data_IF_651184944471
#
_entry.id   IF_651184944471
#
_cell.length_a   1.000
_cell.length_b   1.000
_cell.length_c   1.000
_cell.angle_alpha   90.00
_cell.angle_beta   90.00
_cell.angle_gamma   90.00
#
_symmetry.space_group_name_H-M   'P 1'
#
loop_
_entity.id
_entity.type
_entity.pdbx_description
1 polymer ?
#
# COMPACT_ATOMS: atom_id res chain seq x y z
N UNK A 1 16.44 31.83 -79.67
CA UNK A 1 15.09 31.69 -79.01
C UNK A 1 14.42 30.42 -78.66
N UNK A 2 14.28 30.16 -77.22
CA UNK A 2 13.44 29.17 -76.97
C UNK A 2 14.48 27.67 -76.64
N UNK A 3 14.46 26.83 -75.53
CA UNK A 3 14.24 26.03 -75.38
C UNK A 3 15.15 25.07 -74.26
N UNK A 4 14.87 25.50 -72.47
CA UNK A 4 15.49 25.23 -71.82
C UNK A 4 14.95 25.55 -70.61
N UNK A 5 13.86 26.30 -70.31
CA UNK A 5 13.23 26.63 -69.02
C UNK A 5 11.80 25.67 -68.63
N UNK A 6 11.62 24.67 -69.98
CA UNK A 6 10.21 23.84 -69.44
C UNK A 6 10.45 22.48 -69.22
N UNK A 7 11.85 21.79 -69.25
CA UNK A 7 12.01 20.66 -68.07
C UNK A 7 12.13 20.86 -66.75
N UNK A 8 12.77 22.51 -66.50
CA UNK A 8 12.94 22.08 -64.96
C UNK A 8 12.01 23.22 -63.86
N UNK A 9 11.23 23.50 -65.03
CA UNK A 9 10.09 23.83 -63.99
C UNK A 9 8.80 22.49 -63.73
N UNK A 10 8.67 21.57 -64.54
CA UNK A 10 8.42 20.39 -64.70
C UNK A 10 8.65 19.76 -63.44
N UNK A 11 10.11 19.39 -63.57
CA UNK A 11 11.06 18.84 -62.49
C UNK A 11 11.25 19.35 -61.46
N UNK A 12 10.95 20.71 -60.84
CA UNK A 12 10.53 21.39 -59.56
C UNK A 12 9.30 21.31 -59.54
N UNK A 13 8.36 21.17 -60.56
CA UNK A 13 6.96 20.63 -59.43
C UNK A 13 6.81 19.22 -59.19
N UNK A 14 7.39 18.40 -59.59
CA UNK A 14 7.91 16.83 -59.41
C UNK A 14 8.40 16.59 -58.04
N UNK A 15 9.67 17.46 -57.89
CA UNK A 15 10.20 17.59 -56.46
C UNK A 15 9.41 18.08 -55.65
N UNK A 16 8.98 19.02 -55.68
CA UNK A 16 7.80 19.35 -54.49
C UNK A 16 6.77 18.70 -54.51
N UNK A 17 6.45 17.97 -55.01
CA UNK A 17 4.74 16.99 -54.52
C UNK A 17 5.23 15.97 -54.13
N UNK A 18 6.81 15.35 -54.65
CA UNK A 18 7.23 14.26 -53.65
C UNK A 18 7.99 14.74 -52.44
N UNK A 19 8.38 16.06 -52.55
CA UNK A 19 9.11 16.42 -51.08
C UNK A 19 7.54 16.69 -50.04
N UNK A 20 6.48 17.22 -50.65
CA UNK A 20 5.08 17.33 -49.79
C UNK A 20 4.41 16.40 -49.43
N UNK A 21 4.79 15.02 -50.05
CA UNK A 21 3.88 13.92 -50.12
C UNK A 21 5.23 13.28 -48.69
N UNK A 22 6.03 13.23 -49.29
CA UNK A 22 7.34 12.65 -47.82
C UNK A 22 7.12 13.51 -46.75
N UNK A 23 7.06 14.78 -46.83
CA UNK A 23 6.50 15.70 -45.47
C UNK A 23 5.48 15.43 -44.51
N UNK A 24 4.74 15.42 -45.61
CA UNK A 24 2.84 14.54 -44.95
C UNK A 24 3.18 13.32 -44.28
N UNK A 25 4.20 12.56 -44.68
CA UNK A 25 4.24 11.26 -44.65
C UNK A 25 5.07 11.38 -43.30
N UNK A 26 6.29 11.73 -43.17
CA UNK A 26 7.23 12.39 -42.10
C UNK A 26 6.41 13.11 -40.55
N UNK A 27 5.86 13.94 -41.11
CA UNK A 27 4.64 15.22 -40.08
C UNK A 27 3.72 13.79 -39.36
N UNK A 28 3.45 13.26 -40.30
CA UNK A 28 2.18 12.10 -39.14
C UNK A 28 2.87 10.73 -38.65
N UNK A 29 3.90 10.42 -38.99
CA UNK A 29 5.02 9.55 -38.06
C UNK A 29 5.37 10.28 -37.14
N UNK A 30 5.98 11.85 -36.92
CA UNK A 30 6.36 12.51 -35.77
C UNK A 30 4.86 13.06 -35.24
N UNK A 31 3.71 13.08 -35.60
CA UNK A 31 2.54 13.58 -34.83
C UNK A 31 2.25 11.85 -34.38
N UNK A 32 2.17 10.73 -34.32
CA UNK A 32 1.95 9.34 -34.10
C UNK A 32 2.84 9.07 -33.13
N UNK A 33 4.29 9.69 -33.53
CA UNK A 33 5.62 9.16 -32.31
C UNK A 33 5.33 10.03 -31.20
N UNK A 34 5.12 11.44 -31.33
CA UNK A 34 4.50 12.46 -30.39
C UNK A 34 3.58 12.05 -29.40
N UNK A 35 2.41 11.65 -29.98
CA UNK A 35 1.14 11.35 -29.25
C UNK A 35 1.53 10.02 -28.34
N UNK A 36 2.47 8.77 -29.12
CA UNK A 36 2.49 7.80 -28.08
C UNK A 36 3.52 8.35 -26.91
N UNK A 37 4.71 8.61 -27.25
CA UNK A 37 5.46 9.37 -26.18
C UNK A 37 4.75 10.30 -25.38
N UNK A 38 3.99 10.97 -25.32
CA UNK A 38 2.79 11.98 -24.70
C UNK A 38 2.12 10.96 -23.60
N UNK A 39 1.43 9.70 -24.52
CA UNK A 39 0.31 9.15 -23.58
C UNK A 39 1.86 8.24 -22.88
N UNK A 40 2.76 7.79 -23.04
CA UNK A 40 3.68 6.75 -22.40
C UNK A 40 4.22 7.90 -21.22
N UNK A 41 4.59 8.74 -20.89
CA UNK A 41 4.72 9.63 -20.05
C UNK A 41 3.40 9.80 -19.37
N UNK A 42 2.54 9.83 -19.49
CA UNK A 42 0.64 10.41 -18.90
C UNK A 42 0.73 8.99 -17.71
N UNK A 43 1.34 7.82 -18.69
CA UNK A 43 0.75 6.37 -17.82
C UNK A 43 2.09 6.18 -17.09
N UNK A 44 3.53 6.79 -16.98
CA UNK A 44 4.36 6.60 -16.11
C UNK A 44 3.87 7.52 -14.73
N UNK A 45 3.51 8.68 -15.28
CA UNK A 45 3.26 9.75 -14.03
C UNK A 45 1.92 8.58 -13.19
N UNK A 46 1.01 8.39 -13.59
CA UNK A 46 -0.03 8.04 -12.93
C UNK A 46 0.46 6.60 -12.09
N UNK A 47 1.29 5.72 -13.44
CA UNK A 47 1.67 4.64 -12.20
C UNK A 47 2.29 5.07 -10.99
N UNK A 48 3.09 5.50 -11.10
CA UNK A 48 4.39 6.32 -10.20
C UNK A 48 2.96 7.06 -8.78
N UNK A 49 2.27 7.98 -9.68
CA UNK A 49 1.52 8.63 -8.70
C UNK A 49 0.69 7.43 -7.48
N UNK A 50 0.16 6.33 -8.15
CA UNK A 50 -0.44 5.08 -8.01
C UNK A 50 0.46 4.32 -6.68
N UNK A 51 1.39 3.96 -6.94
CA UNK A 51 2.12 3.38 -6.46
C UNK A 51 2.88 4.25 -4.84
N UNK A 52 2.95 5.74 -5.47
CA UNK A 52 3.03 6.96 -3.89
C UNK A 52 1.95 6.85 -2.97
N UNK A 53 0.62 6.74 -3.66
CA UNK A 53 -0.28 7.02 -3.07
C UNK A 53 -0.65 5.43 -1.94
N UNK A 54 -0.53 4.29 -2.45
CA UNK A 54 -0.61 3.12 -2.59
C UNK A 54 0.21 2.73 -1.10
N UNK A 55 1.71 3.12 -1.41
CA UNK A 55 2.79 2.57 -0.66
C UNK A 55 2.93 3.64 0.46
N UNK A 56 2.74 5.22 0.52
CA UNK A 56 3.25 5.97 0.96
C UNK A 56 1.83 6.53 2.25
N UNK A 57 1.69 5.84 3.57
CA UNK A 57 0.81 6.20 4.60
C UNK A 57 1.00 7.26 4.92
N UNK A 58 -0.03 7.98 5.46
CA UNK A 58 -0.52 9.02 6.61
C UNK A 58 0.82 9.38 7.42
N UNK A 59 1.69 9.86 7.38
CA UNK A 59 3.33 10.58 7.73
C UNK A 59 3.13 10.83 9.61
N UNK A 60 2.18 11.71 9.48
CA UNK A 60 2.28 12.25 10.69
C UNK A 60 0.39 12.56 11.36
N UNK A 61 -0.15 11.93 12.22
CA UNK A 61 -1.35 12.10 12.93
C UNK A 61 -1.12 13.24 14.15
N UNK A 62 -2.03 14.11 14.52
CA UNK A 62 -2.14 14.75 15.58
C UNK A 62 -3.37 14.85 16.23
N UNK A 63 -3.71 14.60 17.69
CA UNK A 63 -4.86 15.02 17.82
C UNK A 63 -4.98 15.43 18.94
N UNK A 64 -6.43 16.71 19.17
CA UNK A 64 -6.44 17.53 20.22
C UNK A 64 -6.54 16.59 22.15
N UNK A 65 -6.14 16.49 23.08
CA UNK A 65 -6.20 15.99 23.87
C UNK A 65 -7.28 16.44 25.25
N UNK A 66 -8.34 16.30 24.90
CA UNK A 66 -9.10 17.09 26.18
C UNK A 66 -8.99 16.35 28.11
N UNK A 67 -8.64 16.91 28.86
CA UNK A 67 -8.20 16.24 29.86
C UNK A 67 -9.79 16.49 30.65
N UNK A 68 -10.21 15.95 31.45
CA UNK A 68 -11.56 16.03 32.65
C UNK A 68 -10.67 15.26 33.55
N UNK A 69 -11.51 16.04 35.12
CA UNK A 69 -11.29 15.63 36.08
C UNK A 69 -12.13 15.25 36.76
N UNK A 70 -12.60 14.32 37.74
CA UNK A 70 -13.76 14.79 38.84
C UNK A 70 -13.43 15.77 39.75
N UNK A 71 -14.98 15.99 40.18
CA UNK A 71 -14.78 17.37 40.84
C UNK A 71 -15.51 17.22 42.23
N UNK A 72 -15.72 15.62 42.37
CA UNK A 72 -16.78 15.25 43.41
C UNK A 72 -16.28 14.90 44.95
N UNK A 73 -14.88 16.11 45.18
CA UNK A 73 -14.61 16.04 46.47
C UNK A 73 -14.57 17.22 46.97
N UNK A 74 -14.59 17.60 48.51
CA UNK A 74 -14.54 18.77 49.45
C UNK A 74 -13.31 19.32 49.64
N UNK A 75 -13.07 19.59 48.14
CA UNK A 75 -11.10 20.83 48.20
C UNK A 75 -11.58 21.70 48.72
N UNK A 76 -10.91 22.04 49.38
CA UNK A 76 -11.50 23.26 50.36
C UNK A 76 -9.72 24.12 49.67
N UNK A 77 -9.28 23.67 48.97
CA UNK A 77 -7.85 24.41 48.23
C UNK A 77 -7.80 24.43 46.69
N UNK A 78 -7.60 25.32 45.73
CA UNK A 78 -7.43 25.53 43.91
C UNK A 78 -6.47 24.17 43.46
N UNK A 79 -7.18 22.78 44.30
CA UNK A 79 -6.37 21.76 43.71
C UNK A 79 -7.35 20.54 42.90
N UNK A 80 -6.78 20.20 42.07
CA UNK A 80 -8.14 19.17 41.39
C UNK A 80 -8.11 17.51 42.26
N UNK A 81 -9.10 17.27 42.27
CA UNK A 81 -9.60 16.08 43.18
C UNK A 81 -9.17 14.94 43.01
N UNK A 82 -8.56 14.78 41.43
CA UNK A 82 -8.44 13.34 40.99
C UNK A 82 -7.24 14.41 39.43
N UNK A 83 -6.40 13.24 39.45
CA UNK A 83 -6.11 13.41 38.55
C UNK A 83 -6.03 13.65 37.17
N UNK A 84 -6.09 15.01 36.40
CA UNK A 84 -6.58 15.28 34.90
C UNK A 84 -6.02 13.90 33.66
N UNK A 85 -7.40 12.91 33.53
CA UNK A 85 -6.78 12.01 32.61
C UNK A 85 -7.69 12.60 30.97
N UNK A 86 -7.35 11.96 30.12
CA UNK A 86 -7.96 12.03 29.33
C UNK A 86 -7.91 10.84 27.76
N UNK A 87 -9.19 10.61 27.23
CA UNK A 87 -9.45 9.09 26.60
C UNK A 87 -9.16 9.92 25.22
N UNK A 88 -8.23 9.33 24.41
CA UNK A 88 -8.40 9.94 22.53
C UNK A 88 -8.47 8.29 22.04
N UNK A 89 -8.96 8.78 20.82
CA UNK A 89 -9.23 7.55 19.72
C UNK A 89 -8.06 7.94 18.98
N UNK A 90 -7.49 6.49 19.10
CA UNK A 90 -6.54 6.48 17.74
C UNK A 90 -7.17 6.15 16.22
N UNK A 91 -8.40 5.77 15.95
CA UNK A 91 -9.15 5.90 15.29
C UNK A 91 -9.77 7.37 14.14
N UNK A 92 -9.32 7.55 12.76
CA UNK A 92 -9.77 8.19 12.30
C UNK A 92 -10.96 8.12 11.52
N UNK A 93 -11.36 9.14 12.44
CA UNK A 93 -13.33 9.18 11.66
C UNK A 93 -13.97 7.83 12.21
N UNK A 94 -13.40 7.29 13.47
CA UNK A 94 -13.96 6.41 14.27
C UNK A 94 -13.89 5.20 13.40
N UNK A 95 -13.12 4.93 12.10
CA UNK A 95 -13.31 3.91 11.42
C UNK A 95 -11.92 3.13 10.83
N UNK A 96 -11.15 3.89 10.52
CA UNK A 96 -9.75 4.24 10.22
C UNK A 96 -8.71 3.98 10.86
N UNK A 97 -8.09 2.93 11.18
CA UNK A 97 -6.72 2.82 11.71
C UNK A 97 -5.99 4.04 11.78
N UNK A 98 -5.00 4.62 12.77
CA UNK A 98 -4.26 6.24 12.27
C UNK A 98 -2.27 4.95 11.91
N UNK A 99 -2.39 4.30 12.72
CA UNK A 99 -1.36 3.85 12.34
C UNK A 99 -1.58 2.21 11.82
N UNK A 100 -0.24 2.18 10.71
CA UNK A 100 -0.06 0.81 10.23
C UNK A 100 0.51 -0.18 11.23
N UNK A 101 0.07 -1.38 11.08
CA UNK A 101 0.64 -2.87 11.40
C UNK A 101 2.02 -2.98 11.09
N UNK A 102 2.82 -3.38 12.19
CA UNK A 102 4.65 -3.31 12.52
C UNK A 102 5.47 -1.84 11.79
N UNK A 103 4.69 -1.03 11.36
CA UNK A 103 5.53 -0.09 10.69
C UNK A 103 5.67 1.21 12.42
N UNK A 104 7.10 1.13 12.78
CA UNK A 104 6.90 2.11 14.00
C UNK A 104 7.19 3.24 13.84
N UNK A 105 6.62 3.77 14.87
CA UNK A 105 5.86 5.17 15.29
C UNK A 105 6.30 5.82 16.44
N UNK A 106 6.68 6.91 16.55
CA UNK A 106 7.00 7.80 17.24
C UNK A 106 6.32 9.05 18.00
N UNK A 107 5.59 8.72 18.95
CA UNK A 107 4.36 8.84 20.07
C UNK A 107 4.70 9.98 21.19
N UNK A 108 4.55 11.58 20.87
CA UNK A 108 5.07 12.34 21.76
C UNK A 108 3.52 13.62 22.08
N UNK A 109 3.88 13.56 23.23
CA UNK A 109 2.42 14.47 23.92
C UNK A 109 3.23 15.75 23.85
N UNK A 110 2.71 17.10 23.47
CA UNK A 110 2.62 18.06 23.51
C UNK A 110 1.46 18.69 24.34
N UNK A 111 2.53 19.19 25.94
CA UNK A 111 1.60 19.79 26.52
C UNK A 111 1.83 21.77 26.32
N UNK A 112 0.50 22.61 26.08
CA UNK A 112 0.87 23.88 26.15
C UNK A 112 0.74 24.34 27.50
N UNK A 113 1.72 25.00 28.45
CA UNK A 113 1.13 25.64 29.85
C UNK A 113 1.77 26.83 30.13
N UNK A 114 1.24 27.38 30.96
CA UNK A 114 1.40 29.11 31.32
C UNK A 114 3.03 28.67 32.33
N UNK A 115 3.63 29.94 32.38
CA UNK A 115 4.47 30.32 33.01
C UNK A 115 4.07 30.61 34.33
N UNK A 116 3.14 29.95 35.39
CA UNK A 116 2.49 30.58 36.73
C UNK A 116 3.51 30.02 37.99
N UNK A 117 3.06 30.71 39.06
CA UNK A 117 3.90 30.53 40.01
C UNK A 117 3.47 29.04 40.40
N UNK A 118 2.57 28.43 40.41
CA UNK A 118 1.78 26.86 40.69
C UNK A 118 3.00 25.92 39.67
N UNK A 119 2.88 26.09 38.52
CA UNK A 119 3.88 25.44 37.19
C UNK A 119 4.97 25.22 37.37
N UNK A 120 5.56 26.38 37.84
CA UNK A 120 7.17 27.02 38.28
C UNK A 120 7.65 25.94 39.42
N UNK A 121 6.66 25.75 40.54
CA UNK A 121 6.87 25.17 41.64
C UNK A 121 6.40 23.84 41.47
N UNK A 122 5.74 23.09 40.95
CA UNK A 122 5.44 21.94 40.69
C UNK A 122 6.73 21.03 39.92
N UNK A 123 7.60 21.66 39.69
CA UNK A 123 8.82 20.75 39.68
C UNK A 123 8.67 19.40 38.53
N UNK A 124 8.92 18.28 38.63
CA UNK A 124 8.79 17.11 37.99
C UNK A 124 7.54 16.48 38.07
N UNK A 125 6.86 16.20 37.05
CA UNK A 125 5.65 15.78 36.98
C UNK A 125 5.55 14.48 36.02
N UNK A 126 4.74 13.70 36.49
CA UNK A 126 4.75 12.45 35.28
C UNK A 126 3.96 12.16 34.67
N UNK A 127 3.50 12.19 33.39
CA UNK A 127 2.46 11.62 32.45
C UNK A 127 2.88 9.95 31.90
N UNK A 128 1.57 9.32 32.20
CA UNK A 128 1.13 8.50 31.96
C UNK A 128 0.41 7.72 30.67
N UNK A 129 0.63 7.10 29.86
CA UNK A 129 0.03 7.25 28.40
C UNK A 129 -0.38 5.24 28.48
N UNK A 130 -1.61 5.07 28.52
CA UNK A 130 -1.77 3.57 28.59
C UNK A 130 -3.32 2.97 27.52
N UNK A 131 -2.29 2.69 26.10
CA UNK A 131 -3.01 2.34 24.73
C UNK A 131 -3.74 1.04 25.05
N UNK A 132 -5.24 1.34 24.34
CA UNK A 132 -6.14 -0.08 24.45
C UNK A 132 -6.78 -0.60 23.45
N UNK A 133 -7.21 -1.20 23.58
CA UNK A 133 -7.90 -2.36 22.44
C UNK A 133 -9.57 -2.25 22.53
N UNK A 134 -9.83 -2.60 21.06
CA UNK A 134 -11.78 -2.24 21.55
C UNK A 134 -12.09 -3.19 22.51
N UNK A 135 -11.58 -4.16 23.48
CA UNK A 135 -12.28 -5.05 24.48
C UNK A 135 -11.62 -4.55 26.27
N UNK A 136 -11.16 -3.03 25.75
CA UNK A 136 -10.96 -2.21 26.57
C UNK A 136 -9.19 -3.19 27.25
N UNK A 137 -8.29 -4.14 27.06
CA UNK A 137 -7.66 -4.42 27.24
C UNK A 137 -6.34 -3.24 26.99
N UNK A 138 -5.37 -3.49 28.32
CA UNK A 138 -4.49 -2.72 27.79
C UNK A 138 -2.82 -3.30 27.24
N UNK A 139 -2.80 -2.42 25.91
CA UNK A 139 -1.33 -2.95 25.09
C UNK A 139 -0.77 -2.56 25.24
N UNK A 140 -0.32 -1.49 25.56
CA UNK A 140 1.31 -0.78 26.13
C UNK A 140 0.65 -0.06 27.20
N UNK A 141 1.61 0.26 27.78
CA UNK A 141 1.34 1.52 28.99
C UNK A 141 3.34 2.03 28.96
N UNK A 142 3.24 2.99 28.90
CA UNK A 142 4.16 3.66 29.35
C UNK A 142 4.43 4.71 30.48
N UNK A 143 5.23 5.32 31.50
CA UNK A 143 5.37 6.84 31.92
C UNK A 143 6.68 7.60 31.72
N UNK A 144 6.83 8.86 31.53
CA UNK A 144 7.95 9.59 31.51
C UNK A 144 7.67 11.15 32.39
N UNK A 145 8.66 11.09 32.69
CA UNK A 145 8.49 12.50 33.53
C UNK A 145 8.62 13.60 32.18
N UNK A 146 7.97 14.73 33.22
CA UNK A 146 8.60 15.65 32.52
C UNK A 146 8.46 17.35 33.62
N UNK A 147 9.14 18.31 33.46
CA UNK A 147 9.23 19.49 34.04
C UNK A 147 9.04 20.82 33.44
N UNK A 148 8.22 21.47 33.08
CA UNK A 148 8.15 23.27 32.95
C UNK A 148 10.23 23.50 33.05
N UNK A 149 10.48 24.29 31.83
CA UNK A 149 12.04 24.53 31.52
C UNK A 149 11.88 26.06 32.46
N UNK A 150 13.07 25.35 33.53
CA UNK A 150 13.58 26.72 34.80
C UNK A 150 13.94 28.01 34.07
N UNK A 151 13.67 28.96 34.31
CA UNK A 151 13.81 30.21 33.88
C UNK A 151 14.19 30.89 35.43
N UNK A 152 15.13 31.91 35.05
CA UNK A 152 15.45 31.75 36.82
C UNK A 152 14.84 33.73 36.65
N UNK A 153 14.13 34.02 37.95
CA UNK A 153 13.79 34.89 37.74
C UNK A 153 14.06 36.41 37.39
N UNK A 154 15.25 36.29 37.92
CA UNK A 154 16.02 38.06 36.45
C UNK A 154 15.82 37.66 35.39
N UNK A 155 15.82 36.52 34.84
CA UNK A 155 15.75 36.21 33.11
C UNK A 155 14.47 36.35 32.84
N UNK A 156 13.45 36.03 33.63
CA UNK A 156 11.68 36.54 33.43
C UNK A 156 11.63 37.96 33.58
N UNK A 157 12.07 38.24 34.56
CA UNK A 157 11.88 40.46 34.43
C UNK A 157 12.39 40.73 33.11
N UNK A 158 13.62 40.25 33.09
CA UNK A 158 14.36 41.02 31.58
C UNK A 158 13.05 40.43 30.44
N UNK A 159 13.21 39.59 30.48
CA UNK A 159 12.25 38.69 29.37
C UNK A 159 11.10 39.39 28.90
N UNK A 160 10.29 40.15 30.09
CA UNK A 160 9.05 40.68 30.42
C UNK A 160 8.97 42.34 29.85
N UNK A 161 10.29 43.16 30.42
CA UNK A 161 10.58 43.80 30.14
C UNK A 161 10.97 44.29 28.40
N UNK A 162 11.36 43.35 28.31
CA UNK A 162 11.64 43.30 26.80
C UNK A 162 10.83 43.44 25.73
N UNK A 163 9.98 42.50 26.10
CA UNK A 163 9.06 41.91 25.07
C UNK A 163 7.73 42.64 25.69
N UNK A 164 7.76 43.65 26.51
CA UNK A 164 6.63 44.18 27.34
C UNK A 164 5.69 44.62 25.88
N UNK A 165 5.96 45.59 24.76
CA UNK A 165 5.37 46.44 24.15
C UNK A 165 4.56 45.15 23.43
N UNK A 166 4.95 43.83 23.35
CA UNK A 166 4.44 42.75 22.17
C UNK A 166 3.37 41.57 23.28
N UNK A 167 3.75 41.91 25.09
CA UNK A 167 2.73 41.10 25.51
C UNK A 167 1.80 41.90 25.70
N UNK A 168 1.87 43.29 25.59
CA UNK A 168 1.24 44.51 26.33
C UNK A 168 -0.34 44.45 25.06
N UNK A 169 0.47 44.62 24.01
CA UNK A 169 -0.66 44.55 22.19
C UNK A 169 -1.26 42.79 21.89
N UNK A 170 -0.84 41.74 23.05
CA UNK A 170 -1.56 40.54 22.92
C UNK A 170 -0.69 39.81 21.76
N UNK A 171 0.38 40.46 20.77
CA UNK A 171 0.65 39.68 19.91
C UNK A 171 1.85 38.26 20.57
N UNK A 172 2.09 38.39 21.48
CA UNK A 172 2.75 36.90 22.51
C UNK A 172 1.98 37.02 23.95
N UNK A 173 2.39 35.72 24.19
CA UNK A 173 1.38 35.20 25.71
C UNK A 173 2.65 34.68 26.03
N UNK A 174 2.60 34.68 27.56
CA UNK A 174 3.43 34.02 28.57
C UNK A 174 3.19 32.61 29.01
N UNK A 175 3.66 31.55 27.57
CA UNK A 175 3.51 30.07 27.70
C UNK A 175 4.53 29.34 27.04
N UNK A 176 4.26 28.25 27.40
CA UNK A 176 5.15 27.19 27.19
C UNK A 176 4.82 25.90 26.59
N UNK A 177 5.60 25.37 25.56
CA UNK A 177 5.32 24.27 24.95
C UNK A 177 6.14 23.33 25.46
N UNK A 178 5.41 22.00 26.05
CA UNK A 178 6.40 20.73 26.13
C UNK A 178 6.24 19.73 25.57
N UNK A 179 7.27 19.30 24.84
CA UNK A 179 7.30 18.13 23.89
C UNK A 179 7.32 16.75 24.90
N UNK A 180 6.98 15.56 25.13
CA UNK A 180 7.36 14.75 25.97
C UNK A 180 6.95 13.82 25.14
N UNK A 181 8.34 12.98 24.49
CA UNK A 181 8.40 11.52 23.55
C UNK A 181 8.00 10.47 24.59
N UNK A 182 6.61 9.90 24.45
CA UNK A 182 6.03 8.72 25.35
C UNK A 182 6.54 7.36 24.60
N UNK A 183 6.60 7.45 23.74
CA UNK A 183 7.10 6.12 22.72
C UNK A 183 8.09 6.60 21.91
N UNK A 184 8.76 5.74 21.44
CA UNK A 184 9.82 6.07 20.20
C UNK A 184 9.80 5.05 19.45
N UNK A 185 9.35 3.70 19.52
CA UNK A 185 9.31 2.95 18.26
C UNK A 185 7.75 1.68 18.57
N UNK A 186 6.99 2.70 18.73
CA UNK A 186 5.77 2.00 19.03
C UNK A 186 5.12 1.22 17.58
N UNK A 187 4.65 -0.12 18.02
CA UNK A 187 4.17 -1.31 16.81
C UNK A 187 3.22 -1.68 17.27
N UNK A 188 1.88 -1.53 16.39
CA UNK A 188 1.02 -1.42 16.06
C UNK A 188 0.39 -2.99 15.75
N UNK A 189 -0.05 -3.94 16.64
CA UNK A 189 -0.25 -5.07 16.19
C UNK A 189 -1.60 -5.47 15.31
N UNK A 190 -1.04 -6.39 14.26
CA UNK A 190 -2.86 -7.19 13.84
C UNK A 190 -3.61 -7.71 14.60
N UNK A 191 -3.18 -8.54 15.54
CA UNK A 191 -3.90 -9.17 16.40
C UNK A 191 -4.38 -8.73 18.10
N UNK A 192 -3.96 -7.83 18.14
CA UNK A 192 -4.88 -6.92 18.93
C UNK A 192 -4.25 -5.27 18.74
N UNK A 193 -5.22 -4.93 17.65
CA UNK A 193 -5.47 -3.19 17.13
C UNK A 193 -5.86 -2.34 18.38
N UNK A 194 -4.37 -1.44 18.37
CA UNK A 194 -4.90 -0.07 19.29
C UNK A 194 -5.86 0.39 18.87
N UNK A 195 -6.90 0.69 19.38
CA UNK A 195 -8.15 1.42 19.15
C UNK A 195 -8.20 3.37 19.84
N UNK A 196 -7.88 3.03 21.32
CA UNK A 196 -7.62 4.33 21.55
C UNK A 196 -6.12 4.52 22.66
N UNK A 197 -6.11 5.63 23.25
CA UNK A 197 -5.24 5.40 24.53
C UNK A 197 -5.90 6.37 25.63
N UNK A 198 -5.52 6.23 27.04
CA UNK A 198 -5.51 7.07 27.94
C UNK A 198 -4.24 7.72 28.51
N UNK A 199 -4.35 9.40 28.70
CA UNK A 199 -3.38 9.65 29.11
C UNK A 199 -3.61 10.39 30.48
N UNK A 200 -2.75 10.05 31.44
CA UNK A 200 -3.25 10.95 32.52
C UNK A 200 -1.67 11.52 32.91
N UNK A 201 -1.85 12.29 33.18
CA UNK A 201 -0.99 13.12 34.08
C UNK A 201 -0.89 13.44 35.95
N UNK A 202 0.11 12.67 36.10
CA UNK A 202 0.24 12.48 38.33
C UNK A 202 0.47 13.65 38.80
N UNK A 203 -0.38 14.63 38.94
CA UNK A 203 0.00 15.94 39.56
C UNK A 203 -2.00 16.38 39.53
N UNK A 204 -2.08 17.43 40.73
CA UNK A 204 -3.58 17.57 41.18
C UNK A 204 -3.17 19.26 41.04
N UNK A 205 -1.90 19.89 40.92
CA UNK A 205 -1.81 21.41 40.87
C UNK A 205 -1.15 21.54 39.65
N UNK A 206 -1.22 20.54 38.43
CA UNK A 206 -0.56 21.14 37.26
C UNK A 206 -2.17 22.20 36.52
N UNK A 207 -1.32 23.20 36.00
CA UNK A 207 -2.03 23.97 35.29
C UNK A 207 -1.70 23.79 33.74
N UNK A 208 -2.46 23.60 32.34
CA UNK A 208 -2.33 23.54 31.41
C UNK A 208 -3.76 24.10 30.60
N UNK A 209 -3.70 24.92 29.54
CA UNK A 209 -4.27 25.10 28.46
C UNK A 209 -4.55 23.65 27.80
N UNK A 210 -3.56 23.35 26.92
CA UNK A 210 -4.25 22.68 25.96
C UNK A 210 -3.10 21.60 25.97
N UNK A 211 -3.18 20.55 24.90
CA UNK A 211 -2.29 19.55 25.05
C UNK A 211 -2.80 18.89 23.69
N UNK A 212 -1.73 17.99 22.69
CA UNK A 212 -2.08 17.44 21.70
C UNK A 212 -0.92 16.39 21.09
N UNK A 213 -1.60 15.31 20.94
CA UNK A 213 -0.79 13.89 21.10
C UNK A 213 -0.58 14.15 19.44
N UNK A 214 1.11 13.96 19.20
CA UNK A 214 1.64 13.45 17.67
C UNK A 214 2.34 12.41 17.89
N UNK A 215 1.74 11.93 16.10
CA UNK A 215 2.18 10.20 16.05
C UNK A 215 2.86 10.24 14.79
N UNK A 216 4.45 10.31 14.80
CA UNK A 216 5.21 10.38 14.09
C UNK A 216 5.43 9.39 13.83
N UNK A 217 5.36 8.50 11.82
CA UNK A 217 6.02 7.70 11.37
C UNK A 217 7.78 7.83 10.97
N UNK A 218 8.28 6.58 11.38
CA UNK A 218 9.42 6.13 11.35
C UNK A 218 9.54 5.53 9.91
N UNK A 219 10.06 6.31 8.92
CA UNK A 219 10.52 5.77 7.40
C UNK A 219 11.53 5.20 7.52
N UNK A 220 11.58 4.23 7.10
CA UNK A 220 12.85 3.28 6.38
C UNK A 220 13.15 2.54 5.35
N UNK A 221 14.16 2.49 4.70
CA UNK A 221 14.28 1.94 3.32
C UNK A 221 13.59 3.02 2.07
N UNK A 222 12.91 2.20 1.35
CA UNK A 222 12.38 3.30 0.07
C UNK A 222 10.95 4.39 0.71
N UNK A 223 10.55 4.01 1.59
CA UNK A 223 9.86 5.23 2.13
C UNK A 223 10.52 6.10 2.90
N UNK A 224 11.84 6.32 3.26
CA UNK A 224 12.49 7.16 3.76
C UNK A 224 12.96 8.41 2.74
N UNK A 225 13.23 7.60 1.60
CA UNK A 225 13.71 8.35 0.28
C UNK A 225 12.70 8.90 -0.72
N UNK A 226 11.36 8.15 -0.15
CA UNK A 226 10.23 9.11 -0.55
C UNK A 226 10.02 10.16 0.07
N UNK A 227 9.79 10.13 1.28
CA UNK A 227 9.74 11.12 2.26
C UNK A 227 10.36 12.22 2.09
N UNK A 228 12.28 11.98 2.38
CA UNK A 228 12.75 13.37 2.32
C UNK A 228 13.30 13.52 0.90
N UNK A 229 13.19 13.27 0.20
CA UNK A 229 12.87 13.46 -1.18
C UNK A 229 12.54 13.37 -2.17
N UNK A 230 10.70 14.34 -1.85
CA UNK A 230 9.62 13.64 -2.79
C UNK A 230 10.15 14.32 -4.07
N UNK A 231 11.03 14.99 -4.66
CA UNK A 231 11.01 15.66 -5.91
C UNK A 231 11.72 14.27 -6.62
N UNK A 232 13.05 14.45 -6.04
CA UNK A 232 14.17 13.11 -6.90
C UNK A 232 13.59 11.74 -7.06
N UNK A 233 13.27 11.25 -6.18
CA UNK A 233 12.39 10.07 -6.06
C UNK A 233 11.19 10.14 -7.11
N UNK A 234 10.19 11.30 -7.25
CA UNK A 234 9.16 11.50 -8.40
C UNK A 234 10.28 11.28 -9.93
N UNK A 235 11.33 12.05 -10.34
CA UNK A 235 11.69 12.20 -11.22
C UNK A 235 12.84 10.69 -12.04
N UNK A 236 13.26 9.78 -10.83
CA UNK A 236 13.59 8.79 -11.02
C UNK A 236 12.72 7.79 -11.01
N UNK A 237 11.63 8.03 -10.03
CA UNK A 237 10.65 6.83 -10.67
C UNK A 237 9.54 6.92 -11.80
N UNK A 238 9.60 8.12 -12.53
CA UNK A 238 8.66 7.98 -13.47
C UNK A 238 9.99 8.11 -14.83
N UNK A 239 11.13 8.23 -14.56
CA UNK A 239 12.05 7.87 -15.64
C UNK A 239 11.94 6.70 -15.62
N UNK A 240 12.04 5.60 -14.74
CA UNK A 240 12.11 4.50 -14.66
C UNK A 240 11.12 4.05 -15.33
N UNK A 241 9.79 4.39 -15.14
CA UNK A 241 9.01 3.70 -15.79
C UNK A 241 8.43 4.16 -17.10
N UNK A 242 9.15 4.78 -17.11
CA UNK A 242 9.31 5.73 -19.09
C UNK A 242 9.89 4.84 -19.88
N UNK A 243 10.98 4.80 -19.33
CA UNK A 243 11.79 3.23 -19.80
C UNK A 243 11.76 1.91 -19.60
N UNK A 244 10.82 1.69 -18.82
CA UNK A 244 10.31 0.29 -18.93
C UNK A 244 9.14 0.09 -19.81
N UNK A 245 8.40 1.22 -20.20
CA UNK A 245 7.41 1.40 -20.48
C UNK A 245 7.87 1.29 -22.70
N UNK A 246 8.78 2.45 -22.42
CA UNK A 246 9.01 2.67 -23.91
C UNK A 246 10.09 1.39 -24.44
N UNK A 247 11.00 0.49 -23.44
CA UNK A 247 11.21 -0.83 -23.89
C UNK A 247 10.18 -2.01 -24.35
N UNK A 248 8.93 -2.12 -23.61
CA UNK A 248 7.98 -3.09 -24.03
C UNK A 248 7.37 -2.23 -25.39
N UNK A 249 6.99 -1.02 -25.47
CA UNK A 249 6.88 -0.73 -26.83
C UNK A 249 7.75 -0.84 -28.04
N UNK A 250 8.72 -0.77 -28.05
CA UNK A 250 9.99 -1.00 -29.10
C UNK A 250 10.05 -2.26 -29.14
N UNK A 251 10.26 -3.16 -28.28
CA UNK A 251 9.66 -4.75 -28.42
C UNK A 251 8.67 -5.31 -29.28
N UNK A 252 7.63 -4.61 -28.71
CA UNK A 252 6.17 -4.76 -29.68
C UNK A 252 6.21 -4.06 -30.84
N UNK A 253 6.81 -3.10 -31.26
CA UNK A 253 7.34 -2.37 -32.54
C UNK A 253 8.09 -3.66 -33.86
N UNK A 254 9.11 -4.03 -32.84
CA UNK A 254 10.32 -4.63 -33.08
C UNK A 254 9.22 -6.14 -33.98
N UNK A 255 8.53 -6.36 -32.90
CA UNK A 255 7.88 -7.96 -33.20
C UNK A 255 6.84 -7.70 -34.30
N UNK A 256 5.86 -6.29 -34.72
CA UNK A 256 5.45 -5.75 -35.39
C UNK A 256 5.83 -5.90 -37.09
N UNK A 257 7.58 -5.29 -37.17
CA UNK A 257 8.16 -5.54 -37.64
C UNK A 257 8.78 -6.91 -38.42
N UNK A 258 9.26 -7.67 -37.46
CA UNK A 258 9.80 -8.61 -37.51
C UNK A 258 8.61 -10.08 -37.97
N UNK A 259 7.82 -9.88 -36.97
CA UNK A 259 6.13 -10.66 -37.74
C UNK A 259 5.19 -10.63 -38.56
N UNK A 260 5.45 -9.59 -38.90
CA UNK A 260 5.27 -9.56 -40.28
C UNK A 260 5.93 -10.22 -41.56
N UNK A 261 7.33 -11.14 -41.28
CA UNK A 261 7.88 -12.16 -41.77
C UNK A 261 7.54 -13.46 -41.68
N UNK A 262 6.44 -13.73 -40.51
CA UNK A 262 5.51 -14.73 -41.49
C UNK A 262 4.67 -14.60 -42.04
N UNK A 263 4.36 -15.79 -43.09
CA UNK A 263 3.34 -15.19 -44.13
C UNK A 263 2.47 -15.27 -43.92
N UNK A 264 1.45 -13.71 -44.36
CA UNK A 264 0.17 -14.03 -43.56
C UNK A 264 -0.67 -15.42 -44.17
N UNK A 265 -1.36 -15.75 -43.68
CA UNK A 265 -1.99 -17.49 -43.62
C UNK A 265 -2.85 -17.28 -44.98
N UNK A 266 -2.50 -17.70 -46.06
CA UNK A 266 -3.49 -16.98 -47.35
C UNK A 266 -4.35 -17.57 -46.76
N UNK A 267 -5.25 -16.63 -46.62
CA UNK A 267 -6.93 -16.77 -47.02
C UNK A 267 -6.82 -17.14 -48.23
N UNK A 268 -7.29 -18.48 -48.61
CA UNK A 268 -7.56 -19.23 -49.58
C UNK A 268 -8.69 -18.63 -49.95
N UNK A 269 -8.73 -17.25 -50.79
CA UNK A 269 -9.68 -17.06 -52.05
C UNK A 269 -9.93 -18.24 -53.15
N UNK A 270 -10.52 -18.68 -52.76
CA UNK A 270 -10.87 -19.88 -53.98
C UNK A 270 -10.51 -19.45 -55.32
N UNK A 271 -9.46 -19.52 -56.03
CA UNK A 271 -9.40 -19.68 -57.40
C UNK A 271 -9.58 -20.80 -57.70
N UNK A 272 -10.89 -21.08 -57.37
CA UNK A 272 -12.06 -22.38 -57.78
C UNK A 272 -12.74 -21.45 -59.26
N UNK A 273 -12.27 -20.94 -60.22
CA UNK A 273 -13.18 -21.28 -61.86
C UNK A 273 -12.47 -21.11 -62.90
N UNK A 274 -11.44 -20.67 -63.11
CA UNK A 274 -10.62 -20.15 -64.36
C UNK A 274 -10.23 -21.66 -65.10
N UNK A 275 -10.00 -22.33 -64.18
CA UNK A 275 -9.79 -24.29 -65.14
C UNK A 275 -11.30 -24.81 -65.63
N UNK A 276 -12.07 -24.18 -64.94
CA UNK A 276 -13.42 -25.30 -65.19
C UNK A 276 -14.16 -24.62 -66.36
N UNK A 277 -13.69 -22.85 -66.53
CA UNK A 277 -14.17 -21.90 -67.52
C UNK A 277 -13.26 -22.46 -69.48
N UNK A 278 -12.41 -22.40 -69.15
CA UNK A 278 -11.62 -22.95 -69.86
C UNK A 278 -11.85 -24.77 -70.86
N UNK A 279 -11.93 -25.67 -69.64
CA UNK A 279 -12.47 -26.91 -70.04
C UNK A 279 -14.19 -27.07 -70.81
N UNK A 280 -14.94 -25.92 -69.94
CA UNK A 280 -16.39 -25.61 -70.65
C UNK A 280 -16.39 -25.00 -71.82
N UNK A 281 -15.20 -24.27 -72.38
CA UNK A 281 -15.09 -23.51 -74.11
C UNK A 281 -14.37 -24.61 -74.68
N UNK A 282 -13.62 -25.40 -74.28
CA UNK A 282 -12.77 -26.72 -75.15
C UNK A 282 -14.04 -27.64 -75.17
N UNK A 283 -14.84 -28.08 -74.17
CA UNK A 283 -16.08 -28.99 -74.70
C UNK A 283 -17.09 -28.47 -75.87
N UNK A 284 -17.32 -27.33 -75.58
CA UNK A 284 -18.37 -26.85 -76.27
C UNK A 284 -17.33 -26.54 -77.81
N UNK A 285 -16.18 -26.42 -78.03
CA UNK A 285 -15.77 -26.52 -79.18
C UNK A 285 -16.00 -27.79 -79.91
N UNK A 286 -15.46 -29.20 -78.50
CA UNK A 286 -15.77 -30.12 -79.58
C UNK A 286 -16.83 -30.71 -79.73
N UNK A 287 -17.87 -30.10 -79.38
CA UNK A 287 -19.48 -30.62 -79.87
C UNK A 287 -19.78 -29.79 -81.10
N UNK A 288 -18.84 -28.63 -81.11
CA UNK A 288 -19.60 -28.36 -82.83
C UNK A 288 -18.30 -28.97 -83.80
N UNK A 289 -17.48 -29.54 -83.40
CA UNK A 289 -16.35 -29.92 -84.14
C UNK A 289 -17.07 -31.65 -84.38
N UNK A 290 -17.96 -32.01 -83.14
CA UNK A 290 -18.41 -33.64 -83.42
C UNK A 290 -19.89 -33.55 -84.58
N UNK A 291 -20.24 -32.23 -84.34
CA UNK A 291 -21.81 -32.60 -85.36
C UNK A 291 -22.14 -32.46 -87.12
N UNK A 292 -20.20 -32.47 -87.18
CA UNK A 292 -19.92 -32.45 -89.14
C UNK A 292 -19.00 -33.77 -89.32
N UNK A 293 -19.71 -34.84 -89.07
CA UNK A 293 -19.66 -35.86 -90.12
C UNK A 293 -20.35 -36.97 -89.27
N UNK A 294 -21.16 -37.81 -90.07
CA UNK A 294 -22.24 -39.04 -90.11
C UNK A 294 -21.44 -39.87 -91.75
N UNK A 295 -21.01 -40.81 -92.00
CA UNK A 295 -21.19 -41.78 -92.60
C UNK A 295 -20.30 -43.35 -92.43
N UNK A 296 -20.27 -44.40 -92.50
CA UNK A 296 -19.74 -45.86 -92.06
C UNK A 296 -19.43 -46.63 -93.30
N UNK A 297 -17.93 -47.23 -93.09
CA UNK A 297 -17.60 -48.67 -92.80
C UNK A 297 -16.14 -49.17 -91.93
N UNK A 298 -15.86 -50.59 -92.31
CA UNK A 298 -16.59 -51.64 -91.50
C UNK A 298 -15.19 -52.88 -91.58
N UNK A 299 -15.42 -53.17 -90.91
CA UNK A 299 -14.23 -54.87 -90.80
C UNK A 299 -13.25 -55.07 -90.18
N UNK A 300 -12.59 -55.35 -89.34
CA UNK A 300 -12.17 -56.88 -88.83
C UNK A 300 -10.41 -56.85 -88.62
N UNK A 301 -9.72 -57.32 -87.56
CA UNK A 301 -9.96 -58.39 -86.83
C UNK A 301 -9.56 -57.95 -85.15
N UNK A 302 -9.58 -58.47 -84.12
CA UNK A 302 -9.00 -59.74 -83.32
C UNK A 302 -7.63 -60.00 -83.23
N UNK A 303 -6.96 -60.01 -82.54
CA UNK A 303 -6.93 -61.32 -81.60
C UNK A 303 -6.58 -60.79 -79.65
N UNK A 304 -7.26 -61.65 -79.18
CA UNK A 304 -7.31 -61.08 -77.16
C UNK A 304 -6.16 -62.22 -76.97
N UNK A 305 -5.46 -62.09 -75.46
CA UNK A 305 -5.50 -62.71 -74.51
C UNK A 305 -5.69 -62.26 -73.15
N UNK A 306 -6.11 -63.20 -72.52
CA UNK A 306 -6.73 -62.19 -70.70
C UNK A 306 -6.25 -63.68 -69.78
N UNK A 307 -5.89 -62.59 -68.66
CA UNK A 307 -5.90 -63.19 -67.56
C UNK A 307 -4.70 -64.78 -67.29
N UNK A 308 -4.26 -64.63 -65.83
CA UNK A 308 -4.18 -64.67 -64.75
C UNK A 308 -3.27 -64.55 -63.52
N UNK A 309 -3.49 -64.76 -62.21
CA UNK A 309 -2.17 -64.88 -60.80
C UNK A 309 -1.99 -66.28 -60.75
N UNK A 310 -1.18 -66.89 -59.95
CA UNK A 310 -1.47 -66.84 -58.04
C UNK A 310 -0.02 -67.16 -57.96
N UNK A 311 -0.52 -66.37 -56.80
CA UNK A 311 -0.43 -66.60 -55.12
C UNK A 311 1.35 -67.55 -54.59
N UNK A 312 1.73 -67.02 -53.17
CA UNK A 312 2.28 -68.13 -52.09
C UNK A 312 3.93 -67.94 -52.26
N UNK A 313 4.89 -67.69 -51.43
CA UNK A 313 4.90 -67.97 -49.78
C UNK A 313 5.86 -67.01 -49.18
N UNK A 314 6.02 -66.56 -48.24
CA UNK A 314 5.68 -66.82 -46.34
C UNK A 314 6.99 -66.74 -46.25
N UNK A 315 7.25 -65.93 -45.01
CA UNK A 315 8.45 -66.15 -44.03
C UNK A 315 8.86 -64.84 -43.70
N UNK A 316 9.02 -64.02 -42.52
CA UNK A 316 9.17 -64.25 -41.08
C UNK A 316 9.01 -62.99 -40.25
N UNK A 317 7.69 -63.20 -38.91
CA UNK A 317 7.69 -62.71 -37.12
C UNK A 317 9.19 -61.79 -37.28
N UNK A 318 8.63 -60.40 -37.01
CA UNK A 318 8.75 -59.88 -35.16
C UNK A 318 7.74 -58.96 -35.02
N UNK A 319 7.07 -58.39 -34.04
CA UNK A 319 6.60 -57.59 -33.41
C UNK A 319 7.05 -56.17 -33.27
N UNK A 320 6.99 -54.82 -33.14
CA UNK A 320 6.32 -54.54 -31.82
C UNK A 320 5.60 -53.37 -32.66
N UNK A 321 5.03 -53.32 -32.46
CA UNK A 321 3.41 -51.92 -32.04
C UNK A 321 3.39 -51.60 -31.13
N UNK A 322 3.23 -50.06 -31.00
CA UNK A 322 1.74 -49.43 -30.24
C UNK A 322 1.72 -48.13 -30.40
N UNK A 323 1.05 -47.72 -31.46
CA UNK A 323 -0.04 -46.86 -31.31
C UNK A 323 -1.53 -46.89 -30.70
N UNK A 324 -1.89 -45.83 -30.00
CA UNK A 324 -3.48 -46.45 -29.32
C UNK A 324 -4.35 -46.84 -30.48
N UNK A 325 -5.52 -47.04 -29.71
CA UNK A 325 -6.87 -45.99 -29.56
C UNK A 325 -8.14 -46.54 -28.66
N UNK A 326 -8.66 -45.43 -28.02
CA UNK A 326 -10.06 -45.30 -27.57
C UNK A 326 -11.25 -46.55 -27.40
N UNK A 327 -12.12 -45.53 -26.54
CA UNK A 327 -13.32 -45.90 -26.30
C UNK A 327 -14.08 -46.89 -24.81
N UNK A 328 -15.44 -46.36 -25.04
CA UNK A 328 -16.31 -46.77 -23.62
C UNK A 328 -15.98 -46.68 -22.37
N UNK A 329 -16.73 -46.44 -21.51
CA UNK A 329 -18.46 -45.84 -21.51
C UNK A 329 -19.22 -46.01 -20.20
N UNK A 330 -19.85 -44.96 -19.96
CA UNK A 330 -20.89 -44.39 -18.96
C UNK A 330 -22.22 -45.39 -18.58
N UNK A 331 -22.08 -45.30 -17.26
CA UNK A 331 -23.68 -45.32 -16.34
C UNK A 331 -23.67 -46.13 -15.46
N UNK A 332 -24.35 -45.51 -13.62
CA UNK A 332 -25.27 -45.85 -13.13
C UNK A 332 -25.03 -45.50 -11.47
N UNK A 333 -25.96 -44.40 -11.74
CA UNK A 333 -26.82 -44.69 -9.95
C UNK A 333 -28.30 -45.88 -10.46
N UNK A 334 -29.29 -46.07 -8.86
CA UNK A 334 -29.21 -45.20 -8.31
C UNK A 334 -29.53 -45.32 -6.67
N UNK A 335 -30.02 -44.91 -6.07
CA UNK A 335 -31.22 -45.17 -5.42
C UNK A 335 -31.19 -44.64 -3.67
N UNK A 336 -32.42 -43.71 -3.25
CA UNK A 336 -32.61 -43.87 -1.74
C UNK A 336 -32.33 -42.34 -0.86
N UNK A 337 -33.29 -41.24 -0.44
CA UNK A 337 -33.72 -40.98 0.56
C UNK A 337 -34.80 -41.78 1.30
N UNK A 338 -34.85 -41.43 2.80
CA UNK A 338 -35.91 -40.42 3.20
C UNK A 338 -35.67 -39.54 4.21
N UNK A 339 -35.99 -38.27 4.54
CA UNK A 339 -36.10 -37.05 5.57
C UNK A 339 -36.61 -38.07 6.99
N UNK A 340 -35.87 -37.01 7.77
CA UNK A 340 -37.01 -37.13 9.46
C UNK A 340 -36.49 -35.68 9.87
N UNK A 341 -37.57 -34.86 10.18
CA UNK A 341 -37.57 -33.84 11.29
C UNK A 341 -37.76 -33.95 12.82
N UNK A 342 -37.09 -33.44 13.53
CA UNK A 342 -38.08 -32.98 14.95
C UNK A 342 -37.54 -31.68 15.37
N UNK A 343 -38.27 -31.34 16.03
CA UNK A 343 -38.68 -29.94 16.18
C UNK A 343 -38.49 -29.99 17.89
N UNK A 344 -37.97 -28.91 18.75
CA UNK A 344 -38.66 -28.48 20.03
C UNK A 344 -37.76 -27.55 20.68
N UNK A 345 -37.79 -26.47 20.93
CA UNK A 345 -38.70 -25.58 22.20
C UNK A 345 -37.53 -25.65 23.32
N UNK A 346 -37.28 -25.10 23.92
CA UNK A 346 -38.37 -23.48 24.80
C UNK A 346 -36.94 -22.84 25.25
N UNK A 347 -37.88 -21.36 25.35
CA UNK A 347 -37.55 -20.16 26.52
C UNK A 347 -36.89 -20.41 28.01
N UNK A 348 -35.77 -20.32 28.55
CA UNK A 348 -36.31 -18.97 29.91
C UNK A 348 -35.55 -18.04 30.35
N UNK A 349 -36.11 -17.25 30.09
CA UNK A 349 -35.47 -16.00 31.33
C UNK A 349 -35.72 -16.24 32.56
N UNK A 350 -34.66 -15.50 33.52
CA UNK A 350 -35.29 -14.22 34.20
C UNK A 350 -33.12 -14.19 35.35
N UNK A 351 -33.47 -13.16 36.12
CA UNK A 351 -32.59 -12.03 36.36
C UNK A 351 -31.71 -12.02 37.48
N UNK A 352 -31.04 -11.12 37.83
CA UNK A 352 -30.60 -10.99 39.41
C UNK A 352 -28.53 -11.66 39.76
N UNK A 353 -28.06 -10.97 40.34
CA UNK A 353 -27.70 -9.42 41.12
C UNK A 353 -26.18 -10.00 41.21
N UNK A 354 -25.85 -8.71 41.65
CA UNK A 354 -24.63 -8.28 41.91
C UNK A 354 -23.84 -8.39 43.65
N UNK A 355 -23.14 -8.70 43.78
CA UNK A 355 -22.51 -8.59 44.92
C UNK A 355 -21.96 -7.69 45.89
N UNK A 356 -22.09 -6.87 46.33
CA UNK A 356 -21.49 -5.87 47.06
C UNK A 356 -19.92 -6.24 48.19
N UNK A 357 -19.33 -6.02 48.16
CA UNK A 357 -18.19 -5.05 49.25
C UNK A 357 -18.42 -6.24 50.49
N UNK A 358 -17.55 -6.51 51.21
CA UNK A 358 -17.27 -7.06 52.33
C UNK A 358 -16.39 -5.91 53.18
N UNK A 359 -16.35 -4.83 54.09
CA UNK A 359 -15.54 -4.11 54.93
C UNK A 359 -15.02 -5.26 56.07
N UNK A 360 -14.71 -5.53 56.42
CA UNK A 360 -13.70 -5.66 57.65
C UNK A 360 -12.59 -4.71 58.60
N UNK A 361 -13.65 -4.11 59.61
CA UNK A 361 -13.40 -3.42 60.78
C UNK A 361 -12.36 -4.23 61.53
N UNK A 362 -11.38 -4.20 61.96
CA UNK A 362 -11.08 -4.21 63.38
C UNK A 362 -9.80 -3.74 63.94
N UNK A 363 -10.01 -2.58 64.66
CA UNK A 363 -9.57 -1.93 65.73
C UNK A 363 -7.93 -2.00 66.28
N UNK A 364 -8.11 -0.48 66.86
CA UNK A 364 -7.03 -0.21 67.15
C UNK A 364 -5.90 -1.01 68.08
N UNK A 365 -5.09 -1.13 68.60
CA UNK A 365 -4.44 -0.58 69.64
C UNK A 365 -2.70 -0.27 69.50
N UNK A 366 -2.34 1.03 69.46
CA UNK A 366 -1.21 1.52 70.28
C UNK A 366 -1.14 1.93 71.56
N UNK A 367 0.02 1.52 72.82
CA UNK A 367 1.15 2.63 72.16
C UNK A 367 2.07 2.10 73.02
N UNK A 368 3.30 3.36 72.46
CA UNK A 368 5.18 3.38 73.25
C UNK A 368 6.10 2.75 73.15
N UNK A 369 7.17 2.58 72.44
CA UNK A 369 8.69 2.59 72.99
C UNK A 369 8.72 2.80 74.11
N UNK A 370 10.49 2.36 74.88
CA UNK A 370 11.24 3.38 75.08
C UNK A 370 12.99 2.54 74.25
N UNK A 371 13.52 3.68 73.50
CA UNK A 371 14.79 3.43 73.98
C UNK A 371 16.33 2.42 73.75
N UNK A 372 16.81 2.58 72.67
CA UNK A 372 18.63 2.94 73.01
C UNK A 372 19.30 1.48 72.98
N UNK A 373 20.00 0.95 72.52
CA UNK A 373 21.59 0.47 72.50
C UNK A 373 21.99 0.02 71.36
N UNK A 374 23.01 0.60 71.63
CA UNK A 374 24.21 0.79 69.60
C UNK A 374 24.27 -0.88 69.32
N UNK A 375 25.06 -0.83 68.47
CA UNK A 375 26.25 -1.26 67.47
C UNK A 375 26.46 -2.67 68.16
N UNK A 376 26.26 -4.22 66.95
CA UNK A 376 27.03 -4.83 66.63
C UNK A 376 27.20 -5.05 65.08
N UNK A 377 28.06 -5.02 63.91
CA UNK A 377 28.68 -5.69 62.70
C UNK A 377 28.31 -7.11 62.48
N UNK A 378 27.38 -7.76 61.50
CA UNK A 378 27.58 -9.00 61.26
C UNK A 378 27.48 -9.02 59.54
N UNK A 379 28.63 -9.42 59.23
CA UNK A 379 28.88 -9.63 57.78
C UNK A 379 28.20 -11.17 57.67
N UNK A 380 27.30 -10.55 56.07
CA UNK A 380 26.76 -11.99 55.27
C UNK A 380 27.16 -11.88 53.54
N UNK A 381 28.01 -12.34 53.00
CA UNK A 381 28.30 -12.90 51.58
C UNK A 381 26.70 -12.70 51.03
N UNK A 382 26.43 -12.50 49.82
CA UNK A 382 25.61 -12.78 48.56
C UNK A 382 25.20 -13.56 48.08
N UNK A 383 24.29 -14.22 47.08
CA UNK A 383 24.93 -13.76 45.55
C UNK A 383 24.17 -13.26 44.49
N UNK A 384 24.99 -12.90 43.67
CA UNK A 384 24.79 -12.42 41.98
C UNK A 384 23.23 -11.42 41.88
N UNK A 385 24.16 -10.55 41.09
CA UNK A 385 23.30 -9.39 40.45
C UNK A 385 23.95 -9.63 38.92
N UNK A 386 22.87 -9.59 37.85
CA UNK A 386 23.24 -10.01 36.19
C UNK A 386 23.93 -8.86 35.80
N UNK A 387 24.73 -8.84 34.55
CA UNK A 387 25.69 -8.18 33.80
C UNK A 387 25.08 -6.95 33.24
N UNK A 388 26.03 -5.57 32.94
CA UNK A 388 26.12 -4.16 32.71
C UNK A 388 25.87 -4.81 31.12
N UNK A 389 24.40 -3.67 30.46
CA UNK A 389 23.96 -3.59 29.23
C UNK A 389 24.46 -1.96 28.54
N UNK A 390 25.65 -1.98 27.64
CA UNK A 390 25.53 -1.26 26.55
C UNK A 390 24.79 0.91 27.16
N UNK A 391 25.67 1.34 27.91
CA UNK A 391 24.64 2.66 27.83
C UNK A 391 25.36 3.31 26.41
N UNK A 392 25.27 3.45 25.23
CA UNK A 392 25.10 4.68 23.89
C UNK A 392 24.35 5.42 24.19
N UNK A 393 25.30 6.86 24.89
CA UNK A 393 24.91 8.22 24.94
C UNK A 393 24.39 8.35 23.70
N UNK A 394 23.03 8.54 23.11
CA UNK A 394 22.68 9.77 22.07
C UNK A 394 22.86 10.93 22.03
N UNK A 395 23.43 11.54 21.51
CA UNK A 395 23.38 13.47 21.89
C UNK A 395 22.46 14.07 21.37
N UNK A 396 21.40 14.82 21.52
CA UNK A 396 20.69 15.40 21.18
C UNK A 396 20.91 16.57 20.43
N UNK A 397 20.52 16.40 19.50
CA UNK A 397 20.53 17.94 18.62
C UNK A 397 19.84 18.86 19.14
N UNK A 398 20.00 20.06 19.57
CA UNK A 398 19.41 21.14 19.96
C UNK A 398 17.97 21.60 18.95
N UNK A 399 16.91 22.68 19.92
CA UNK A 399 16.14 23.06 18.31
C UNK A 399 16.58 24.65 18.26
N UNK A 400 16.80 24.33 16.13
CA UNK A 400 16.76 25.36 15.13
C UNK A 400 15.63 26.67 15.86
N UNK A 401 15.91 27.73 16.05
CA UNK A 401 15.27 28.86 16.46
C UNK A 401 14.70 29.33 15.21
N UNK A 402 13.48 29.05 14.76
CA UNK A 402 12.84 29.85 13.77
C UNK A 402 12.62 31.07 14.38
N UNK A 403 12.77 32.26 13.79
CA UNK A 403 12.84 33.73 14.20
C UNK A 403 11.09 33.62 14.63
#
# INVERSE_FOLDING_TARGET
>A
MGGVTGPVFLWLQDVLGVTLLRARRTLLQAAILSCVLVLLVWVAIFLYGSFYYSYMPTVSFSTPVHYHYSTDCDASNSVLCSFPMANISLLKNGKDQVMIYGQPYRISLELEMPESPVNEHLGMFMIKMSCYTKDGQTVAAVARSAMLHYRSGLLQTLNTLLFSPLLLTGMTEQKQLIEVELFSDYKANSYQPTVGAVIEIQSRRVQIYSAQLRIHAFFTGIRYLLYNFPLTSAVIGVASNFAFLSVIVLFGYLQFIWGGLWPPEQVRVMMGDTTRLQRRREDARKRMSFSQTQMPQKDNDRVAEQLEEPRQQASEIKKVELETPDVIGSLNEPSGLPENQTALGSSSDVPLEAPQINETDASQEEPADPEDRGAEAVLLEGPQGPQPGESTLRQRQGPWMSL
#
